data_IF_469786617087
#
_entry.id   IF_469786617087
#
_cell.length_a   1.000
_cell.length_b   1.000
_cell.length_c   1.000
_cell.angle_alpha   90.00
_cell.angle_beta   90.00
_cell.angle_gamma   90.00
#
_symmetry.space_group_name_H-M   'P 1'
#
loop_
_entity.id
_entity.type
_entity.pdbx_description
1 polymer ?
#
# COMPACT_ATOMS: atom_id res chain seq x y z
N UNK A 1 13.38 0.98 -40.64
CA UNK A 1 13.53 1.99 -40.31
C UNK A 1 13.64 2.20 -38.43
N UNK A 2 14.15 3.11 -37.96
CA UNK A 2 13.66 3.22 -36.59
C UNK A 2 12.42 4.13 -36.57
N UNK A 3 11.30 3.86 -35.51
CA UNK A 3 10.20 4.72 -35.22
C UNK A 3 10.40 4.20 -33.52
N UNK A 4 9.91 5.91 -33.62
CA UNK A 4 10.03 6.23 -32.03
C UNK A 4 7.92 6.70 -31.98
N UNK A 5 7.37 6.06 -30.76
CA UNK A 5 5.90 6.08 -30.58
C UNK A 5 5.80 6.32 -29.30
N UNK A 6 4.55 7.25 -29.31
CA UNK A 6 3.87 7.77 -28.17
C UNK A 6 2.50 7.85 -28.14
N UNK A 7 2.02 7.44 -27.03
CA UNK A 7 -0.27 7.56 -27.14
C UNK A 7 -0.38 8.24 -26.30
N UNK A 8 -1.52 9.12 -26.52
CA UNK A 8 -2.38 9.94 -25.65
C UNK A 8 -3.61 8.82 -25.18
N UNK A 9 -3.79 9.02 -23.93
CA UNK A 9 -5.01 8.54 -23.94
C UNK A 9 -5.69 9.22 -22.15
N UNK A 10 -7.17 8.55 -23.28
CA UNK A 10 -8.31 9.14 -21.52
C UNK A 10 -7.83 8.25 -19.81
N UNK A 11 -8.54 8.62 -19.26
CA UNK A 11 -7.92 8.36 -17.86
C UNK A 11 -9.25 8.23 -17.13
N UNK A 12 -10.05 7.03 -16.92
CA UNK A 12 -11.03 7.05 -15.95
C UNK A 12 -10.67 6.79 -14.48
N UNK A 13 -11.63 7.05 -13.79
CA UNK A 13 -11.12 7.13 -12.29
C UNK A 13 -12.14 6.20 -11.41
N UNK A 14 -12.20 4.84 -10.88
CA UNK A 14 -13.16 3.73 -10.43
C UNK A 14 -12.44 3.79 -9.07
N UNK A 15 -13.45 3.76 -8.22
CA UNK A 15 -13.15 3.34 -6.49
C UNK A 15 -11.65 4.26 -5.86
N UNK A 16 -11.59 5.52 -6.70
CA UNK A 16 -10.35 6.50 -6.12
C UNK A 16 -9.13 6.13 -6.88
N UNK A 17 -9.03 4.99 -8.15
CA UNK A 17 -8.00 5.20 -8.83
C UNK A 17 -7.97 5.29 -9.70
N UNK A 18 -6.84 6.04 -10.63
CA UNK A 18 -6.73 5.80 -12.03
C UNK A 18 -6.62 4.37 -12.95
N UNK A 19 -7.46 4.13 -14.03
CA UNK A 19 -6.83 3.47 -14.93
C UNK A 19 -6.70 3.72 -16.08
N UNK A 20 -6.02 3.87 -16.84
CA UNK A 20 -5.04 4.27 -17.90
C UNK A 20 -5.22 2.96 -18.97
N UNK A 21 -5.61 2.13 -18.68
CA UNK A 21 -5.67 1.08 -19.98
C UNK A 21 -6.97 0.87 -21.01
N UNK A 22 -6.60 0.41 -21.64
CA UNK A 22 -7.85 -0.24 -22.79
C UNK A 22 -9.43 -0.90 -22.07
N UNK A 23 -8.67 -1.30 -21.38
CA UNK A 23 -10.25 -2.25 -20.77
C UNK A 23 -11.16 -1.62 -19.92
N UNK A 24 -10.96 -0.61 -19.56
CA UNK A 24 -12.01 0.47 -19.11
C UNK A 24 -12.47 0.85 -20.36
N UNK A 25 -13.98 1.18 -20.10
CA UNK A 25 -15.08 0.93 -21.38
C UNK A 25 -14.93 2.66 -21.94
N UNK A 26 -14.42 3.40 -20.76
CA UNK A 26 -14.69 4.88 -21.23
C UNK A 26 -12.89 5.44 -21.55
N UNK A 27 -12.44 4.76 -21.39
CA UNK A 27 -10.96 5.24 -21.98
C UNK A 27 -11.12 4.77 -23.49
N UNK A 28 -10.45 5.78 -24.17
CA UNK A 28 -9.73 5.63 -25.95
C UNK A 28 -8.64 5.91 -26.42
N UNK A 29 -7.99 5.92 -26.93
CA UNK A 29 -6.93 6.23 -27.67
C UNK A 29 -7.31 7.86 -28.55
N UNK A 30 -6.54 8.60 -27.94
CA UNK A 30 -6.84 9.91 -28.59
C UNK A 30 -6.23 10.61 -29.25
N UNK A 31 -4.73 10.31 -29.37
CA UNK A 31 -3.63 10.68 -30.52
C UNK A 31 -2.50 9.46 -30.22
N UNK A 32 -1.77 8.79 -32.03
CA UNK A 32 -0.81 8.49 -31.68
C UNK A 32 0.34 9.36 -32.70
N UNK A 33 1.53 9.50 -31.64
CA UNK A 33 2.52 10.37 -32.52
C UNK A 33 3.72 9.16 -33.19
N UNK A 34 4.18 9.49 -33.72
CA UNK A 34 5.26 8.60 -34.55
C UNK A 34 6.26 9.52 -35.18
N UNK A 35 7.61 9.13 -35.30
CA UNK A 35 8.51 9.95 -35.23
C UNK A 35 10.03 8.69 -35.84
N UNK A 36 10.06 9.24 -37.52
CA UNK A 36 11.27 8.02 -37.69
C UNK A 36 12.74 8.47 -37.55
N UNK A 37 13.53 7.72 -37.85
CA UNK A 37 15.35 8.11 -37.81
C UNK A 37 15.31 9.06 -39.00
N UNK A 38 14.99 9.68 -40.03
CA UNK A 38 15.11 10.57 -40.73
C UNK A 38 14.24 11.90 -40.29
N UNK A 39 13.81 11.91 -39.27
CA UNK A 39 13.47 13.19 -38.68
C UNK A 39 11.69 13.58 -39.32
N UNK A 40 10.76 12.88 -40.14
CA UNK A 40 9.46 12.67 -40.26
C UNK A 40 8.83 12.20 -39.19
N UNK A 41 7.77 13.72 -39.07
CA UNK A 41 6.76 13.13 -37.76
C UNK A 41 5.72 13.18 -38.17
N UNK A 42 4.98 12.36 -37.75
CA UNK A 42 3.43 11.75 -38.11
C UNK A 42 2.67 11.89 -36.64
N UNK A 43 1.98 12.69 -36.78
CA UNK A 43 0.70 12.65 -35.40
C UNK A 43 -0.94 12.35 -36.09
N UNK A 44 -1.25 11.49 -35.41
CA UNK A 44 -2.91 10.68 -35.72
C UNK A 44 -3.37 11.04 -35.07
N UNK A 45 -4.86 11.82 -35.25
CA UNK A 45 -6.23 11.89 -33.98
C UNK A 45 -6.95 10.42 -34.29
N UNK A 46 -7.63 10.10 -33.42
CA UNK A 46 -8.73 8.79 -32.99
C UNK A 46 -9.43 9.38 -32.28
N UNK A 47 -9.37 10.00 -31.14
CA UNK A 47 -10.59 10.61 -30.34
C UNK A 47 -10.37 11.71 -29.66
N UNK A 48 -10.75 12.48 -30.51
CA UNK A 48 -10.51 14.24 -29.64
C UNK A 48 -11.76 14.86 -29.92
N UNK A 49 -11.69 16.10 -28.61
CA UNK A 49 -13.10 16.52 -28.83
C UNK A 49 -13.73 18.23 -30.22
N UNK A 50 -12.64 18.72 -30.51
CA UNK A 50 -11.99 19.43 -31.73
C UNK A 50 -11.38 18.29 -33.32
N UNK A 51 -11.17 17.71 -33.21
CA UNK A 51 -10.56 17.24 -34.50
C UNK A 51 -11.15 15.88 -34.50
N UNK A 52 -12.02 15.14 -35.62
CA UNK A 52 -12.62 14.06 -35.88
C UNK A 52 -11.50 13.19 -36.86
N UNK A 53 -11.83 11.83 -36.48
CA UNK A 53 -10.81 11.42 -36.79
C UNK A 53 -10.44 11.04 -38.68
N UNK A 54 -9.46 10.83 -39.26
CA UNK A 54 -9.13 10.43 -40.55
C UNK A 54 -9.79 9.43 -40.38
N UNK A 55 -10.00 8.96 -41.92
CA UNK A 55 -10.12 7.41 -42.60
C UNK A 55 -8.77 7.03 -42.93
N UNK A 56 -7.68 7.77 -42.50
CA UNK A 56 -6.41 7.47 -43.42
C UNK A 56 -5.68 7.26 -42.45
N UNK A 57 -6.02 7.55 -41.35
CA UNK A 57 -5.34 7.91 -40.18
C UNK A 57 -4.66 6.02 -39.71
N UNK A 58 -5.57 4.58 -39.45
CA UNK A 58 -5.31 3.78 -39.27
C UNK A 58 -4.28 3.27 -40.16
N UNK A 59 -4.54 4.11 -41.40
CA UNK A 59 -3.46 3.27 -42.80
C UNK A 59 -2.23 3.73 -42.11
N UNK A 60 -1.75 5.12 -42.27
CA UNK A 60 -0.85 5.64 -41.73
C UNK A 60 0.22 5.26 -40.30
N UNK A 61 -0.41 4.81 -39.40
CA UNK A 61 -0.26 4.26 -37.62
C UNK A 61 0.23 2.92 -38.41
N UNK A 62 -0.34 1.80 -38.80
CA UNK A 62 -0.22 0.39 -39.37
C UNK A 62 0.94 0.13 -40.56
N UNK A 63 1.18 1.29 -41.30
CA UNK A 63 2.08 1.57 -42.43
C UNK A 63 3.93 1.64 -41.69
N UNK A 64 3.65 2.45 -40.70
CA UNK A 64 4.93 2.85 -39.95
C UNK A 64 5.06 1.66 -38.97
N UNK A 65 4.45 1.14 -38.69
CA UNK A 65 4.76 -0.01 -37.65
C UNK A 65 4.79 -1.37 -38.64
N UNK A 66 4.68 -1.21 -39.44
CA UNK A 66 5.70 -2.58 -40.81
C UNK A 66 6.61 -2.21 -41.30
N UNK A 67 6.98 -1.42 -41.58
CA UNK A 67 8.04 -0.83 -41.88
C UNK A 67 9.01 -0.19 -40.62
N UNK A 68 8.77 -0.49 -39.65
CA UNK A 68 9.68 -0.30 -38.48
C UNK A 68 10.08 -1.94 -38.20
N UNK A 69 11.58 -1.50 -38.16
CA UNK A 69 12.17 -2.48 -37.44
C UNK A 69 12.58 -2.54 -35.72
N UNK A 70 12.56 -1.23 -35.76
CA UNK A 70 12.67 -1.05 -34.13
C UNK A 70 11.56 -0.23 -33.48
N UNK A 71 11.22 -0.17 -32.43
CA UNK A 71 9.89 0.41 -31.96
C UNK A 71 10.45 1.33 -31.11
N UNK A 72 11.12 1.89 -30.70
CA UNK A 72 11.73 3.35 -29.37
C UNK A 72 10.29 3.98 -28.73
N UNK A 73 10.07 3.38 -27.70
CA UNK A 73 9.02 3.98 -26.27
C UNK A 73 9.53 4.10 -25.32
N UNK A 74 8.77 4.91 -24.64
CA UNK A 74 8.77 5.30 -22.64
C UNK A 74 7.75 4.58 -22.19
N UNK A 75 8.40 3.55 -21.14
CA UNK A 75 7.09 2.54 -20.76
C UNK A 75 6.68 1.85 -21.93
N UNK A 76 7.09 1.21 -22.79
CA UNK A 76 6.55 0.72 -23.92
C UNK A 76 5.18 -0.52 -23.68
N UNK A 77 5.25 -0.85 -22.76
CA UNK A 77 4.15 -2.11 -22.18
C UNK A 77 2.63 -0.93 -22.22
N UNK A 78 2.66 -0.27 -21.93
CA UNK A 78 1.66 0.95 -22.08
C UNK A 78 0.78 1.09 -23.69
N UNK A 79 1.91 1.43 -24.32
CA UNK A 79 1.80 1.73 -25.70
C UNK A 79 1.55 1.00 -26.23
N UNK A 80 2.18 -0.58 -26.17
CA UNK A 80 1.95 -1.84 -26.74
C UNK A 80 0.41 -1.96 -26.68
N UNK A 81 0.18 -2.36 -25.38
CA UNK A 81 -1.09 -2.94 -25.46
C UNK A 81 -2.12 -2.10 -25.74
N UNK A 82 -2.08 -0.21 -25.86
CA UNK A 82 -2.91 0.49 -26.33
C UNK A 82 -3.23 -0.18 -27.99
N UNK A 83 -1.71 -0.05 -28.78
CA UNK A 83 -1.90 -0.44 -29.94
C UNK A 83 -2.61 -1.73 -30.55
N UNK A 84 -2.35 -2.84 -29.41
CA UNK A 84 -2.98 -4.56 -29.65
C UNK A 84 -4.37 -4.16 -29.77
N UNK A 85 -5.13 -3.55 -28.47
CA UNK A 85 -6.33 -3.31 -28.04
C UNK A 85 -6.91 -2.71 -29.44
N UNK A 86 -6.03 -1.08 -30.04
CA UNK A 86 -6.74 -0.51 -30.85
C UNK A 86 -7.33 -1.49 -32.43
N UNK A 87 -6.37 -2.93 -32.99
CA UNK A 87 -6.23 -3.62 -33.16
C UNK A 87 -4.73 -3.50 -34.80
N UNK A 88 -4.06 -2.94 -33.70
CA UNK A 88 -2.81 -2.57 -34.57
C UNK A 88 -2.07 -3.96 -34.19
N UNK A 89 -1.13 -3.59 -35.21
CA UNK A 89 -0.01 -5.31 -35.12
C UNK A 89 1.28 -4.67 -35.44
N UNK A 90 2.07 -5.21 -33.98
CA UNK A 90 3.77 -4.78 -34.06
C UNK A 90 4.23 -6.40 -33.55
N UNK A 91 5.22 -6.83 -34.08
CA UNK A 91 6.06 -7.97 -33.92
C UNK A 91 7.54 -7.61 -33.96
N UNK A 92 7.74 -6.86 -34.34
CA UNK A 92 9.33 -6.15 -34.63
C UNK A 92 9.76 -6.04 -33.17
N UNK A 93 11.55 -5.63 -33.42
CA UNK A 93 11.97 -5.34 -31.52
C UNK A 93 11.47 -3.84 -31.52
N UNK A 94 11.57 -3.95 -29.76
CA UNK A 94 11.30 -2.64 -29.24
C UNK A 94 12.91 -2.68 -28.15
N UNK A 95 13.08 -1.00 -28.35
CA UNK A 95 13.67 -0.37 -27.00
C UNK A 95 12.80 0.51 -25.96
N UNK A 96 12.61 0.08 -24.56
CA UNK A 96 12.31 1.00 -23.67
C UNK A 96 13.29 1.65 -23.03
N UNK A 97 13.10 3.13 -23.43
CA UNK A 97 13.78 4.02 -22.86
C UNK A 97 14.22 4.53 -21.02
N UNK A 98 12.76 4.16 -20.63
CA UNK A 98 12.41 3.81 -19.13
C UNK A 98 13.30 2.34 -18.62
N UNK A 99 13.36 1.73 -19.29
CA UNK A 99 13.60 0.23 -18.74
C UNK A 99 15.43 -0.22 -19.26
N UNK A 100 15.57 0.77 -20.33
CA UNK A 100 17.37 1.09 -20.46
C UNK A 100 17.59 1.92 -19.55
N UNK A 101 17.60 3.23 -18.90
CA UNK A 101 17.55 3.48 -18.08
C UNK A 101 17.73 2.71 -16.48
N UNK A 102 16.70 1.97 -16.41
CA UNK A 102 16.54 1.42 -15.39
C UNK A 102 18.04 0.15 -15.23
N UNK A 103 18.12 -0.18 -16.06
CA UNK A 103 19.25 -1.75 -15.98
C UNK A 103 20.68 -0.76 -16.19
N UNK A 104 20.83 0.58 -16.80
CA UNK A 104 22.08 1.29 -16.23
C UNK A 104 22.46 1.86 -14.80
N UNK A 105 20.91 2.09 -14.74
CA UNK A 105 21.14 2.49 -13.13
C UNK A 105 21.68 1.54 -12.22
N UNK A 106 21.42 0.02 -12.39
CA UNK A 106 22.09 -0.93 -11.37
C UNK A 106 21.72 -1.06 -10.11
N UNK A 107 20.45 -0.79 -10.13
CA UNK A 107 19.96 -0.48 -8.69
C UNK A 107 19.81 0.48 -7.85
N UNK A 108 20.16 1.62 -8.21
CA UNK A 108 20.47 2.94 -8.10
C UNK A 108 19.09 3.72 -7.36
N UNK A 109 17.84 3.51 -8.14
CA UNK A 109 16.48 3.66 -7.85
C UNK A 109 16.48 5.31 -8.29
N UNK A 110 17.27 6.29 -9.45
CA UNK A 110 17.25 7.52 -9.67
C UNK A 110 15.66 7.09 -10.73
N UNK A 111 14.63 8.40 -10.35
CA UNK A 111 13.45 8.29 -10.68
C UNK A 111 13.62 7.89 -12.06
N UNK A 112 12.77 7.14 -12.56
CA UNK A 112 12.25 7.18 -14.09
C UNK A 112 11.61 7.21 -15.15
N UNK A 113 10.33 8.53 -15.08
CA UNK A 113 10.27 9.12 -15.59
C UNK A 113 10.44 10.14 -17.15
N UNK A 114 10.17 10.24 -17.92
CA UNK A 114 10.28 10.69 -19.25
C UNK A 114 11.42 12.19 -19.34
N UNK A 115 10.38 12.96 -18.18
CA UNK A 115 10.61 13.64 -17.44
C UNK A 115 12.29 14.17 -16.49
N UNK A 116 12.01 13.34 -15.74
CA UNK A 116 13.02 12.88 -14.69
C UNK A 116 14.43 12.27 -15.49
N UNK A 117 14.12 11.44 -16.68
CA UNK A 117 15.72 11.83 -18.11
C UNK A 117 16.11 12.29 -18.40
N UNK A 118 14.75 13.05 -18.84
CA UNK A 118 15.21 14.63 -19.75
C UNK A 118 16.35 15.46 -18.58
N UNK A 119 16.13 15.96 -17.73
CA UNK A 119 16.21 16.23 -16.94
C UNK A 119 17.79 15.94 -16.51
N UNK A 120 18.19 14.42 -16.35
CA UNK A 120 19.21 14.01 -15.99
C UNK A 120 20.31 13.93 -16.74
N UNK A 121 19.61 14.04 -18.59
CA UNK A 121 20.76 13.83 -19.77
C UNK A 121 20.58 15.52 -20.74
N UNK A 122 20.09 16.55 -19.74
CA UNK A 122 20.09 17.77 -20.34
C UNK A 122 19.37 17.98 -21.55
N UNK A 123 18.25 16.91 -22.32
CA UNK A 123 17.65 16.99 -23.18
C UNK A 123 16.19 18.34 -23.43
N UNK A 124 16.65 18.18 -24.44
CA UNK A 124 15.17 18.98 -24.41
C UNK A 124 13.92 19.04 -24.27
N UNK A 125 13.39 19.47 -23.29
CA UNK A 125 11.59 18.88 -23.14
C UNK A 125 11.52 20.90 -23.16
N UNK A 126 10.18 21.00 -23.34
CA UNK A 126 9.30 21.74 -23.01
C UNK A 126 8.34 21.18 -21.97
N UNK A 127 8.48 22.54 -21.19
CA UNK A 127 7.85 22.41 -19.60
C UNK A 127 6.15 21.89 -19.67
N UNK A 128 5.98 20.51 -19.25
CA UNK A 128 4.89 19.92 -19.15
C UNK A 128 3.90 20.41 -18.64
N UNK A 129 4.02 21.38 -17.64
CA UNK A 129 2.90 22.02 -16.40
C UNK A 129 1.45 22.29 -16.78
N UNK A 130 1.28 22.49 -18.62
CA UNK A 130 -0.17 22.33 -18.75
C UNK A 130 -1.14 21.02 -18.53
N UNK A 131 -0.31 20.35 -19.24
CA UNK A 131 -1.33 18.62 -19.04
C UNK A 131 -1.14 18.05 -17.55
N UNK A 132 -0.19 18.53 -16.36
CA UNK A 132 -0.32 17.93 -15.16
C UNK A 132 -1.28 18.91 -14.51
N UNK A 133 -1.77 20.33 -14.87
CA UNK A 133 -2.68 20.78 -14.49
C UNK A 133 -4.06 20.38 -14.99
N UNK A 134 -3.95 20.18 -16.19
CA UNK A 134 -4.97 20.11 -16.64
C UNK A 134 -5.94 18.87 -16.21
N UNK A 135 -5.10 17.71 -16.34
CA UNK A 135 -5.51 16.54 -15.25
C UNK A 135 -5.71 16.35 -13.95
N UNK A 136 -4.86 17.40 -13.34
CA UNK A 136 -5.35 17.62 -12.22
C UNK A 136 -6.35 18.28 -11.60
N UNK A 137 -6.98 19.34 -12.57
CA UNK A 137 -8.32 19.70 -12.61
C UNK A 137 -9.41 18.66 -12.93
N UNK A 138 -9.26 17.48 -13.09
CA UNK A 138 -10.18 16.33 -13.24
C UNK A 138 -10.56 16.30 -14.85
N UNK A 139 -9.85 17.15 -16.31
CA UNK A 139 -10.21 17.22 -17.10
C UNK A 139 -10.27 15.94 -17.94
N UNK A 140 -10.37 15.51 -19.20
CA UNK A 140 -10.16 14.77 -20.00
C UNK A 140 -8.90 15.00 -21.04
N UNK A 141 -7.96 14.47 -21.26
CA UNK A 141 -7.16 14.31 -22.31
C UNK A 141 -7.60 14.89 -23.52
N UNK A 142 -9.17 14.21 -24.16
CA UNK A 142 -9.93 14.23 -25.39
C UNK A 142 -10.27 15.67 -25.06
N UNK A 143 -10.46 16.44 -24.44
CA UNK A 143 -11.03 18.44 -24.31
C UNK A 143 -10.16 19.13 -24.08
N UNK A 144 -8.52 18.65 -24.20
CA UNK A 144 -7.54 19.90 -24.52
C UNK A 144 -7.57 20.38 -25.60
N UNK A 145 -7.01 21.90 -25.68
CA UNK A 145 -6.77 22.19 -26.80
C UNK A 145 -5.67 21.49 -27.90
N UNK A 146 -6.36 21.15 -28.85
CA UNK A 146 -5.67 20.25 -29.98
C UNK A 146 -4.53 20.14 -30.34
N UNK A 147 -3.90 21.76 -31.13
CA UNK A 147 -2.89 21.95 -30.68
C UNK A 147 -1.53 21.58 -29.63
N UNK A 148 -2.29 22.03 -28.46
CA UNK A 148 -1.39 22.20 -27.25
C UNK A 148 -0.83 20.86 -26.94
N UNK A 149 -1.85 19.63 -27.39
CA UNK A 149 -2.03 18.04 -26.99
C UNK A 149 -0.96 17.54 -27.94
N UNK A 150 -0.79 18.07 -28.90
CA UNK A 150 0.03 17.79 -30.48
C UNK A 150 1.24 18.05 -29.97
N UNK A 151 1.45 19.57 -29.99
CA UNK A 151 3.11 20.12 -29.40
C UNK A 151 3.48 18.96 -27.88
N UNK A 152 2.63 18.58 -27.06
CA UNK A 152 3.28 18.24 -26.09
C UNK A 152 3.86 16.81 -26.71
N UNK A 153 2.78 15.64 -27.67
CA UNK A 153 3.02 14.96 -27.64
C UNK A 153 4.57 14.57 -28.58
N UNK A 154 4.50 15.87 -29.74
CA UNK A 154 5.97 16.13 -30.55
C UNK A 154 6.90 15.95 -29.27
N UNK A 155 6.82 16.87 -28.31
CA UNK A 155 7.94 17.09 -27.54
C UNK A 155 8.84 15.42 -26.55
N UNK A 156 7.42 14.92 -25.91
CA UNK A 156 7.29 13.80 -25.87
C UNK A 156 8.24 12.50 -26.87
N UNK A 157 8.27 12.63 -28.06
CA UNK A 157 8.62 11.92 -29.08
C UNK A 157 10.31 12.16 -28.96
N UNK A 158 10.41 13.51 -29.54
CA UNK A 158 11.42 14.33 -29.56
C UNK A 158 12.62 13.90 -28.51
N UNK A 159 12.03 13.90 -27.11
CA UNK A 159 12.58 13.47 -25.85
C UNK A 159 13.04 11.91 -25.85
N UNK A 160 12.36 11.41 -25.97
CA UNK A 160 12.15 9.32 -26.17
C UNK A 160 13.21 9.49 -27.11
N UNK A 161 13.27 10.21 -28.08
CA UNK A 161 14.47 9.59 -29.56
C UNK A 161 15.46 9.85 -28.84
N UNK A 162 15.87 11.44 -28.50
CA UNK A 162 16.82 11.95 -27.62
C UNK A 162 17.74 11.05 -26.40
N UNK A 163 16.60 10.75 -25.50
CA UNK A 163 17.28 9.58 -24.68
C UNK A 163 17.54 8.29 -24.98
N UNK A 164 16.57 7.88 -26.49
CA UNK A 164 17.09 6.56 -27.06
C UNK A 164 18.42 6.86 -26.91
N UNK A 165 19.38 7.92 -27.98
CA UNK A 165 20.43 7.89 -28.23
C UNK A 165 21.33 7.94 -27.44
N UNK A 166 21.10 8.59 -26.49
CA UNK A 166 21.99 8.46 -25.52
C UNK A 166 22.26 7.75 -24.70
N UNK A 167 21.18 7.01 -24.40
CA UNK A 167 21.49 5.76 -23.64
C UNK A 167 22.03 4.04 -24.72
N UNK A 168 22.03 4.51 -25.70
CA UNK A 168 22.77 3.77 -26.96
C UNK A 168 24.40 4.04 -26.75
N UNK A 169 24.51 5.11 -26.63
CA UNK A 169 26.21 5.51 -26.44
C UNK A 169 27.12 4.91 -25.22
N UNK A 170 26.23 5.13 -24.30
CA UNK A 170 26.21 3.83 -22.98
C UNK A 170 26.24 2.93 -23.14
N UNK A 171 25.37 1.97 -23.30
CA UNK A 171 25.28 0.61 -23.92
C UNK A 171 26.71 -0.03 -24.90
N UNK A 172 27.04 1.01 -25.89
CA UNK A 172 28.38 0.75 -26.43
C UNK A 172 29.60 0.37 -25.60
N UNK A 173 29.48 1.51 -24.43
CA UNK A 173 30.48 1.28 -23.78
C UNK A 173 30.59 0.46 -22.64
N UNK A 174 29.54 -0.01 -22.84
CA UNK A 174 28.75 -0.75 -21.14
C UNK A 174 28.52 -2.27 -21.99
N UNK A 175 29.36 -2.87 -22.90
CA UNK A 175 29.23 -4.10 -23.24
C UNK A 175 28.39 -5.42 -22.75
N UNK A 176 28.62 -5.39 -21.37
CA UNK A 176 28.07 -6.12 -20.65
C UNK A 176 26.52 -6.12 -20.48
N UNK A 177 26.35 -5.10 -20.77
CA UNK A 177 24.81 -4.91 -20.32
C UNK A 177 23.63 -5.18 -21.67
N UNK A 178 25.10 -5.07 -22.85
CA UNK A 178 23.49 -5.16 -23.78
C UNK A 178 22.80 -6.24 -23.72
N UNK A 179 23.22 -7.39 -23.78
CA UNK A 179 22.32 -8.89 -23.35
C UNK A 179 20.96 -8.54 -22.52
N UNK A 180 21.25 -7.99 -21.47
CA UNK A 180 20.81 -7.38 -20.25
C UNK A 180 19.28 -6.78 -21.01
N UNK A 181 19.62 -5.10 -21.42
CA UNK A 181 18.60 -4.46 -21.80
C UNK A 181 17.78 -5.20 -23.15
N UNK A 182 18.60 -6.67 -24.03
CA UNK A 182 17.61 -6.87 -24.69
C UNK A 182 16.51 -7.87 -24.37
N UNK A 183 17.14 -8.71 -23.46
CA UNK A 183 16.24 -9.31 -22.65
C UNK A 183 15.40 -8.91 -21.81
N UNK A 184 15.58 -7.89 -21.63
CA UNK A 184 14.62 -6.51 -20.52
C UNK A 184 13.47 -6.19 -21.42
N UNK A 185 13.70 -5.98 -22.61
CA UNK A 185 12.96 -5.41 -23.57
C UNK A 185 12.38 -6.64 -24.09
N UNK A 186 12.52 -7.65 -24.28
CA UNK A 186 11.99 -8.92 -24.83
C UNK A 186 10.83 -9.46 -23.83
N UNK A 187 11.29 -9.25 -22.10
CA UNK A 187 10.40 -9.49 -21.61
C UNK A 187 9.27 -8.66 -21.17
N UNK A 188 9.38 -7.47 -21.71
CA UNK A 188 8.43 -6.86 -21.28
C UNK A 188 7.20 -6.49 -22.17
N UNK A 189 7.45 -7.31 -23.64
CA UNK A 189 6.78 -7.47 -24.41
C UNK A 189 5.39 -9.05 -24.21
N UNK A 190 6.27 -9.35 -23.14
CA UNK A 190 5.76 -10.73 -22.99
C UNK A 190 5.13 -10.53 -21.45
N UNK A 191 5.13 -10.00 -20.44
CA UNK A 191 4.61 -8.70 -19.39
C UNK A 191 3.36 -7.76 -20.04
N UNK A 192 3.68 -6.88 -21.08
CA UNK A 192 2.34 -6.82 -21.87
C UNK A 192 1.56 -7.85 -21.92
N UNK A 193 1.50 -8.67 -22.74
CA UNK A 193 0.61 -9.70 -23.33
C UNK A 193 0.22 -10.67 -22.60
N UNK A 194 0.97 -10.77 -21.08
CA UNK A 194 -0.14 -11.41 -19.71
C UNK A 194 -0.69 -10.39 -19.57
N UNK A 195 -0.36 -9.41 -19.04
CA UNK A 195 -2.10 -8.50 -19.28
C UNK A 195 -3.00 -7.85 -19.54
N UNK A 196 -2.50 -7.85 -21.27
CA UNK A 196 -3.49 -7.85 -21.81
C UNK A 196 -4.15 -9.66 -21.99
N UNK A 197 -4.06 -10.23 -21.75
CA UNK A 197 -4.72 -11.57 -21.44
C UNK A 197 -5.21 -11.69 -20.38
N UNK A 198 -5.21 -10.86 -19.34
CA UNK A 198 -5.78 -11.07 -18.13
C UNK A 198 -5.86 -13.14 -17.64
N UNK A 199 -6.23 -12.45 -16.56
CA UNK A 199 -7.09 -13.81 -15.74
C UNK A 199 -8.73 -13.95 -15.10
N UNK A 200 -8.93 -14.70 -15.95
CA UNK A 200 -10.49 -15.11 -15.75
C UNK A 200 -10.87 -14.88 -14.23
N UNK A 201 -12.09 -14.41 -13.56
CA UNK A 201 -12.49 -14.08 -12.23
C UNK A 201 -13.51 -14.87 -12.73
N UNK A 202 -13.94 -15.70 -11.29
CA UNK A 202 -15.12 -16.41 -11.08
C UNK A 202 -15.39 -15.51 -10.03
N UNK A 203 -16.50 -14.35 -10.42
CA UNK A 203 -17.24 -13.15 -9.60
C UNK A 203 -17.78 -13.71 -8.67
N UNK A 204 -19.09 -15.31 -9.15
CA UNK A 204 -19.52 -15.74 -8.19
C UNK A 204 -18.89 -16.42 -6.45
N UNK A 205 -17.67 -17.17 -6.66
CA UNK A 205 -16.92 -17.57 -6.31
C UNK A 205 -15.96 -16.39 -5.28
N UNK A 206 -15.41 -15.54 -6.05
CA UNK A 206 -15.28 -14.63 -5.10
C UNK A 206 -16.08 -14.17 -4.11
N UNK A 207 -17.15 -13.37 -4.31
CA UNK A 207 -18.32 -13.29 -3.48
C UNK A 207 -18.94 -14.34 -2.21
N UNK A 208 -18.54 -15.95 -2.67
CA UNK A 208 -18.59 -16.68 -1.46
C UNK A 208 -17.54 -16.42 -0.65
N UNK A 209 -16.05 -16.60 -1.04
CA UNK A 209 -14.60 -16.81 -0.43
C UNK A 209 -14.85 -15.14 0.44
N UNK A 210 -15.75 -14.05 0.05
CA UNK A 210 -15.86 -12.71 0.86
C UNK A 210 -16.79 -12.91 2.16
N UNK A 211 -17.85 -13.81 1.87
CA UNK A 211 -19.06 -14.05 2.69
C UNK A 211 -18.61 -14.97 3.80
N UNK A 212 -17.41 -15.68 3.28
CA UNK A 212 -17.19 -16.61 4.58
C UNK A 212 -15.89 -16.24 5.44
N UNK A 213 -15.11 -15.13 4.68
CA UNK A 213 -14.23 -14.63 5.88
C UNK A 213 -14.73 -13.43 6.25
N UNK A 214 -15.80 -12.91 5.72
CA UNK A 214 -16.73 -11.92 6.57
C UNK A 214 -16.64 -12.25 7.43
N UNK A 215 -17.86 -13.58 8.08
CA UNK A 215 -18.32 -14.27 9.09
C UNK A 215 -17.16 -15.31 9.68
N UNK A 216 -16.00 -15.26 9.23
CA UNK A 216 -15.16 -15.54 9.75
C UNK A 216 -14.33 -14.64 10.84
N UNK A 217 -14.38 -13.38 10.57
CA UNK A 217 -13.64 -12.03 10.79
C UNK A 217 -14.52 -11.90 12.28
N UNK A 218 -15.97 -11.91 11.36
CA UNK A 218 -16.55 -11.44 12.86
C UNK A 218 -16.97 -12.23 13.71
N UNK A 219 -16.88 -13.20 13.82
CA UNK A 219 -16.86 -14.66 15.10
C UNK A 219 -15.29 -14.63 15.72
N UNK A 220 -14.14 -14.45 15.28
CA UNK A 220 -12.94 -13.92 15.83
C UNK A 220 -12.97 -12.56 16.56
N UNK A 221 -13.50 -11.70 16.16
CA UNK A 221 -13.48 -10.29 17.01
C UNK A 221 -14.27 -10.43 17.79
N UNK A 222 -15.77 -11.22 17.98
CA UNK A 222 -16.52 -11.21 18.99
C UNK A 222 -15.53 -12.05 20.04
N UNK A 223 -14.90 -13.44 19.89
CA UNK A 223 -14.31 -13.81 20.71
C UNK A 223 -12.97 -13.52 21.31
N UNK A 224 -12.26 -12.41 20.38
CA UNK A 224 -11.32 -11.91 21.12
C UNK A 224 -11.72 -10.77 21.79
N UNK A 225 -12.77 -9.87 21.54
CA UNK A 225 -13.43 -9.24 22.74
C UNK A 225 -13.78 -9.47 23.86
N UNK A 226 -14.36 -10.89 23.58
CA UNK A 226 -14.94 -10.92 24.99
C UNK A 226 -13.13 -12.12 26.07
N UNK A 227 -12.26 -12.17 25.04
CA UNK A 227 -11.52 -12.67 25.87
C UNK A 227 -10.67 -11.52 26.35
N UNK A 228 -10.76 -10.46 25.73
CA UNK A 228 -10.45 -8.92 26.13
C UNK A 228 -10.87 -8.56 27.36
N UNK A 229 -12.40 -8.37 27.21
CA UNK A 229 -12.69 -8.32 28.66
C UNK A 229 -12.37 -8.92 29.45
N UNK A 230 -12.14 -9.74 29.38
CA UNK A 230 -12.01 -11.17 30.74
C UNK A 230 -10.37 -10.64 31.16
N UNK A 231 -9.88 -10.24 30.65
CA UNK A 231 -8.51 -9.98 30.88
C UNK A 231 -8.10 -8.56 30.79
N UNK A 232 -8.59 -7.44 30.56
CA UNK A 232 -8.64 -6.21 30.57
C UNK A 232 -9.65 -5.36 31.23
N UNK A 233 -10.62 -6.01 31.39
CA UNK A 233 -11.85 -5.06 31.93
C UNK A 233 -12.38 -4.76 30.52
N UNK A 234 -14.01 -4.28 31.17
CA UNK A 234 -14.87 -3.64 30.12
C UNK A 234 -14.99 -2.58 28.99
N UNK A 235 -13.39 -2.58 28.65
CA UNK A 235 -12.76 -1.44 28.11
C UNK A 235 -12.47 -1.67 26.14
N UNK A 236 -12.89 -0.74 25.23
CA UNK A 236 -12.91 -1.34 24.21
C UNK A 236 -11.55 -0.87 23.98
N UNK A 237 -10.80 -2.16 23.25
CA UNK A 237 -9.25 -2.15 23.04
C UNK A 237 -9.40 -2.73 21.38
N UNK A 238 -8.80 -1.96 20.84
CA UNK A 238 -8.10 -2.39 19.20
C UNK A 238 -7.30 -3.05 19.06
N UNK A 239 -7.20 -4.17 18.83
CA UNK A 239 -6.51 -5.24 18.20
C UNK A 239 -5.58 -5.21 16.80
N UNK A 240 -6.05 -4.46 16.19
CA UNK A 240 -5.76 -3.83 15.12
C UNK A 240 -4.26 -3.01 15.15
N UNK A 241 -4.47 -1.99 16.78
CA UNK A 241 -3.34 -1.50 16.71
C UNK A 241 -2.61 -2.42 17.47
N UNK A 242 -1.48 -2.19 17.19
CA UNK A 242 0.05 -2.54 17.24
C UNK A 242 0.56 -2.06 18.89
N UNK A 243 0.18 -1.10 19.32
CA UNK A 243 0.11 -0.91 20.53
C UNK A 243 -0.72 -1.12 21.62
N UNK A 244 -2.02 -1.15 21.06
CA UNK A 244 -2.91 -1.82 22.30
C UNK A 244 -3.06 -2.83 22.29
N UNK A 245 -2.50 -3.85 21.21
CA UNK A 245 -2.52 -5.39 21.72
C UNK A 245 -1.24 -5.30 22.24
N UNK A 246 0.06 -4.69 22.68
CA UNK A 246 0.99 -4.72 23.32
C UNK A 246 0.27 -4.75 24.51
N UNK A 247 -0.20 -3.83 25.00
CA UNK A 247 -1.02 -3.76 26.57
C UNK A 247 -1.58 -5.07 27.19
N UNK A 248 -2.14 -5.65 26.04
CA UNK A 248 -3.23 -6.79 26.16
C UNK A 248 -2.02 -7.92 26.69
N UNK A 249 -0.78 -8.50 25.51
CA UNK A 249 0.51 -9.14 25.85
C UNK A 249 1.63 -8.82 27.41
N UNK A 250 1.59 -7.78 26.85
CA UNK A 250 2.55 -7.95 28.03
C UNK A 250 2.10 -7.19 29.42
N UNK A 251 0.97 -6.85 29.20
CA UNK A 251 0.26 -5.76 30.13
C UNK A 251 1.23 -4.05 30.92
N UNK A 252 1.91 -4.16 29.65
CA UNK A 252 2.69 -3.01 30.05
C UNK A 252 2.80 -1.75 29.09
N UNK A 253 2.72 -0.69 29.01
CA UNK A 253 3.01 0.47 28.16
C UNK A 253 4.34 1.43 28.49
N UNK A 254 5.00 1.54 27.49
CA UNK A 254 6.07 2.06 27.33
C UNK A 254 6.58 3.72 27.76
N UNK A 255 5.45 4.16 27.20
CA UNK A 255 5.96 5.71 27.03
C UNK A 255 4.79 6.58 27.79
N UNK A 256 3.59 6.30 26.86
CA UNK A 256 2.62 7.42 26.87
C UNK A 256 1.49 7.17 28.12
N UNK A 257 1.71 7.83 29.12
CA UNK A 257 1.11 7.73 29.95
C UNK A 257 -0.18 8.11 30.74
N UNK A 258 -0.13 9.29 29.70
CA UNK A 258 -1.44 9.97 29.45
C UNK A 258 -3.00 9.01 28.65
N UNK A 259 -2.88 8.63 27.60
CA UNK A 259 -4.10 7.77 27.06
C UNK A 259 -3.82 6.72 27.82
N UNK A 260 -3.33 5.81 28.59
CA UNK A 260 -3.60 4.78 29.42
C UNK A 260 -4.22 5.17 30.93
N UNK A 261 -4.37 6.36 31.23
CA UNK A 261 -5.00 6.96 32.27
C UNK A 261 -6.12 7.00 31.83
N UNK A 262 -6.70 7.52 30.96
CA UNK A 262 -8.00 8.04 30.42
C UNK A 262 -8.59 6.74 29.81
N UNK A 263 -8.05 5.25 29.40
CA UNK A 263 -8.37 4.39 28.83
C UNK A 263 -9.24 3.47 30.53
N UNK A 264 -8.34 3.73 31.30
CA UNK A 264 -8.47 2.76 32.41
C UNK A 264 -8.96 3.07 34.13
N UNK A 265 -8.48 4.45 34.19
CA UNK A 265 -9.05 5.03 35.12
C UNK A 265 -10.31 5.62 35.15
N UNK A 266 -11.43 5.42 34.21
CA UNK A 266 -12.62 5.52 34.94
C UNK A 266 -13.36 4.28 34.89
N UNK A 267 -12.77 3.30 35.04
CA UNK A 267 -12.93 1.63 34.83
C UNK A 267 -13.70 1.24 36.56
N UNK A 268 -13.14 2.25 37.33
CA UNK A 268 -13.29 1.70 38.59
C UNK A 268 -14.85 2.22 39.20
N UNK A 269 -16.05 1.44 38.97
CA UNK A 269 -17.07 2.19 39.18
C UNK A 269 -17.35 2.74 41.17
N UNK A 270 -16.68 2.10 41.91
CA UNK A 270 -16.89 1.96 43.44
C UNK A 270 -15.26 2.79 43.73
N UNK A 271 -14.22 3.22 43.13
CA UNK A 271 -12.42 3.12 43.34
C UNK A 271 -12.17 2.22 44.39
N UNK A 272 -12.44 1.15 44.16
CA UNK A 272 -12.01 0.19 44.93
C UNK A 272 -10.65 -0.51 44.20
N UNK A 273 -10.63 -0.41 43.33
CA UNK A 273 -9.32 -0.89 42.45
C UNK A 273 -8.98 0.32 41.55
N UNK A 274 -7.84 0.36 40.86
CA UNK A 274 -7.45 0.91 39.96
C UNK A 274 -6.22 0.36 39.21
N UNK A 275 -5.66 1.30 37.64
CA UNK A 275 -4.86 0.46 37.33
C UNK A 275 -3.47 1.57 37.84
N UNK A 276 -2.00 1.25 37.63
CA UNK A 276 -1.23 1.76 38.61
C UNK A 276 -0.13 1.95 37.52
N UNK A 277 0.55 3.47 36.95
CA UNK A 277 1.75 3.71 36.69
C UNK A 277 2.52 3.85 37.14
N UNK A 278 3.97 2.70 36.48
CA UNK A 278 5.67 2.88 37.81
C UNK A 278 6.46 3.18 36.38
N UNK A 279 7.23 4.23 36.93
CA UNK A 279 8.23 4.23 36.45
C UNK A 279 8.48 3.84 35.21
N UNK A 280 8.00 4.97 34.29
CA UNK A 280 7.74 4.80 32.75
C UNK A 280 7.18 3.69 32.04
N UNK A 281 7.00 2.70 32.75
CA UNK A 281 6.28 1.62 32.11
C UNK A 281 4.88 1.54 33.15
N UNK A 282 4.07 1.24 32.57
CA UNK A 282 2.36 1.24 33.18
C UNK A 282 2.18 -0.43 32.87
N UNK A 283 2.19 -0.87 34.28
CA UNK A 283 1.65 -2.22 34.87
C UNK A 283 0.26 -2.18 34.95
N UNK A 284 -0.78 -3.10 33.92
CA UNK A 284 -1.97 -3.22 34.40
C UNK A 284 -2.09 -4.23 35.44
N UNK A 285 -2.51 -3.73 36.32
CA UNK A 285 -3.05 -4.48 37.94
C UNK A 285 -4.18 -3.73 38.85
N UNK A 286 -4.87 -4.69 39.17
CA UNK A 286 -6.17 -3.97 40.13
C UNK A 286 -5.19 -3.99 42.06
N UNK A 287 -5.54 -2.64 42.44
CA UNK A 287 -5.13 -2.25 43.44
C UNK A 287 -6.71 -2.34 44.38
N UNK A 288 -6.68 -2.92 45.52
CA UNK A 288 -8.20 -2.65 46.73
C UNK A 288 -7.70 -0.94 46.88
N UNK A 289 -8.56 -0.40 46.64
CA UNK A 289 -8.68 1.44 46.98
C UNK A 289 -8.95 1.03 48.19
N UNK A 290 -8.46 2.12 49.45
CA UNK A 290 -8.75 2.97 50.70
C UNK A 290 -8.73 3.75 50.66
N UNK A 291 -9.79 4.74 51.43
CA UNK A 291 -10.09 6.44 51.91
C UNK A 291 -8.33 6.72 52.07
N UNK A 292 -7.64 7.31 51.73
CA UNK A 292 -6.53 8.32 51.94
C UNK A 292 -6.84 9.17 53.13
N UNK A 293 -6.51 8.53 54.88
CA UNK A 293 -5.95 8.90 55.70
C UNK A 293 -5.79 10.45 55.66
N UNK A 294 -4.81 10.72 54.86
CA UNK A 294 -3.89 12.33 55.25
C UNK A 294 -4.86 13.35 54.75
N UNK A 295 -5.85 12.97 53.74
CA UNK A 295 -6.75 13.88 53.31
C UNK A 295 -8.57 13.68 53.47
N UNK A 296 -8.43 12.32 54.12
CA UNK A 296 -9.97 11.70 53.94
C UNK A 296 -10.60 11.34 52.56
N UNK A 297 -9.94 10.94 51.54
CA UNK A 297 -10.29 11.04 50.16
C UNK A 297 -10.58 12.08 49.28
N UNK A 298 -10.29 13.02 49.64
CA UNK A 298 -10.45 14.37 49.21
C UNK A 298 -8.96 14.86 47.99
N UNK A 299 -8.53 14.30 48.17
CA UNK A 299 -7.13 14.58 47.53
C UNK A 299 -6.25 15.52 47.48
N UNK A 300 -6.68 16.71 48.19
CA UNK A 300 -6.37 17.83 48.52
C UNK A 300 -6.34 17.79 50.42
N UNK A 301 -4.80 18.76 50.25
CA UNK A 301 -4.89 19.21 51.78
C UNK A 301 -4.41 20.67 51.97
N UNK A 302 -4.77 21.61 52.81
CA UNK A 302 -4.46 22.73 53.43
C UNK A 302 -3.45 22.70 54.68
N UNK A 303 -2.56 23.41 54.02
CA UNK A 303 -1.51 23.57 55.30
C UNK A 303 -1.97 24.62 56.20
N UNK A 304 -1.22 24.35 57.57
CA UNK A 304 -1.67 25.48 58.59
C UNK A 304 -1.20 26.04 59.23
N UNK A 305 -1.02 27.65 59.59
CA UNK A 305 -0.21 28.37 59.66
C UNK A 305 0.37 28.38 60.97
N UNK A 306 0.99 29.35 61.19
CA UNK A 306 1.41 29.09 62.58
C UNK A 306 0.60 29.63 63.91
N UNK A 307 -0.33 30.41 63.40
CA UNK A 307 -1.38 30.94 64.45
C UNK A 307 -2.79 29.78 64.53
N UNK A 308 -2.80 28.96 63.45
CA UNK A 308 -3.43 27.83 63.17
C UNK A 308 -4.62 27.81 62.38
N UNK A 309 -4.33 28.95 61.85
CA UNK A 309 -5.37 29.15 60.83
C UNK A 309 -5.29 28.28 59.26
N UNK A 310 -6.10 27.87 58.78
CA UNK A 310 -5.39 27.70 56.76
C UNK A 310 -5.54 28.36 56.40
N UNK A 311 -4.02 28.08 55.16
CA UNK A 311 -3.71 28.57 54.24
C UNK A 311 -5.32 28.44 53.25
N UNK A 312 -5.29 29.48 52.27
CA UNK A 312 -6.65 29.77 51.39
C UNK A 312 -6.50 29.18 50.30
N UNK A 313 -5.22 28.78 49.91
CA UNK A 313 -4.87 27.47 48.75
C UNK A 313 -4.68 26.23 49.12
N UNK A 314 -5.26 25.18 48.68
CA UNK A 314 -5.05 23.82 48.56
C UNK A 314 -3.86 23.29 48.09
N UNK A 315 -2.90 22.21 48.62
CA UNK A 315 -2.10 21.73 47.69
C UNK A 315 -2.98 20.30 47.61
N UNK A 316 -1.81 19.14 46.78
CA UNK A 316 -1.83 17.99 46.39
C UNK A 316 -1.82 17.27 47.60
N UNK A 317 -2.34 16.27 48.03
CA UNK A 317 -2.32 15.60 49.30
C UNK A 317 -0.88 14.97 48.79
N UNK A 318 0.57 14.62 49.87
CA UNK A 318 1.69 13.92 49.45
C UNK A 318 1.16 12.19 49.31
N UNK A 319 0.27 12.45 50.61
CA UNK A 319 0.14 10.64 51.12
C UNK A 319 -0.32 9.76 49.81
N UNK A 320 -0.90 10.71 48.99
CA UNK A 320 -1.86 10.04 48.05
C UNK A 320 -1.98 10.52 46.67
N UNK A 321 -1.19 11.34 46.44
CA UNK A 321 -0.95 11.84 45.10
C UNK A 321 -1.28 12.43 44.56
N UNK A 322 -2.68 13.28 45.39
CA UNK A 322 -3.72 13.89 44.85
C UNK A 322 -4.95 12.95 44.28
N UNK A 323 -4.88 11.86 44.76
CA UNK A 323 -5.93 10.53 44.36
C UNK A 323 -7.02 11.00 45.44
N UNK A 324 -6.97 11.17 46.36
CA UNK A 324 -7.61 10.86 47.59
C UNK A 324 -7.48 9.31 48.41
N UNK A 325 -7.16 8.15 47.37
CA UNK A 325 -7.06 6.74 47.76
C UNK A 325 -5.53 6.04 47.86
N UNK A 326 -5.31 5.55 48.91
CA UNK A 326 -3.99 4.78 48.82
C UNK A 326 -4.16 2.98 48.49
N UNK A 327 -3.25 2.60 47.67
CA UNK A 327 -3.60 0.89 47.40
C UNK A 327 -2.80 -0.07 48.22
N UNK A 328 -3.52 -1.04 48.25
CA UNK A 328 -2.98 -2.15 48.80
C UNK A 328 -2.20 -3.18 47.36
N UNK A 329 -0.38 -3.79 48.47
CA UNK A 329 0.15 -3.97 47.48
C UNK A 329 0.24 -5.14 47.07
N UNK A 330 -1.03 -5.94 47.55
CA UNK A 330 -1.46 -7.62 47.46
C UNK A 330 -2.42 -7.96 46.52
N UNK A 331 -3.12 -7.20 45.93
CA UNK A 331 -3.99 -7.46 44.55
C UNK A 331 -3.35 -8.13 43.52
N UNK A 332 -3.80 -9.46 43.25
CA UNK A 332 -3.85 -9.96 41.97
C UNK A 332 -3.39 -9.30 40.77
N UNK A 333 -2.17 -9.41 39.72
CA UNK A 333 -2.32 -8.81 38.61
C UNK A 333 -3.58 -10.15 37.89
N UNK A 334 -4.63 -8.91 37.20
CA UNK A 334 -5.41 -9.30 36.73
C UNK A 334 -5.58 -9.43 35.23
N UNK A 335 -4.71 -8.15 34.71
CA UNK A 335 -5.07 -7.11 33.73
C UNK A 335 -3.84 -7.89 32.51
N UNK A 336 -4.52 -8.57 30.88
CA UNK A 336 -3.72 -9.12 30.13
C UNK A 336 -3.19 -10.43 30.33
N UNK A 337 -2.32 -10.81 29.28
CA UNK A 337 -1.68 -12.62 28.89
C UNK A 337 -0.34 -12.49 30.11
N UNK A 338 0.37 -11.18 30.84
CA UNK A 338 1.36 -10.87 31.60
C UNK A 338 2.71 -11.71 31.08
N UNK A 339 2.53 -11.58 30.06
CA UNK A 339 4.33 -11.93 29.37
C UNK A 339 5.16 -11.11 29.95
N UNK A 340 6.15 -11.13 29.72
CA UNK A 340 7.72 -10.69 29.76
C UNK A 340 7.67 -9.92 28.95
N UNK A 341 7.95 -8.31 28.93
CA UNK A 341 8.61 -6.94 28.51
C UNK A 341 9.75 -7.66 27.25
N UNK A 342 9.47 -7.24 26.24
CA UNK A 342 10.79 -7.76 25.52
C UNK A 342 12.03 -6.69 25.69
N UNK A 343 13.08 -7.10 25.44
CA UNK A 343 14.18 -6.41 25.42
C UNK A 343 13.94 -5.18 24.01
N UNK A 344 15.49 -4.26 24.39
CA UNK A 344 15.49 -3.60 23.55
C UNK A 344 15.32 -3.46 22.13
N UNK A 345 15.37 -4.65 21.49
CA UNK A 345 15.53 -5.76 20.75
C UNK A 345 14.07 -5.47 19.64
N UNK A 346 13.05 -5.95 21.03
CA UNK A 346 11.58 -6.03 20.57
C UNK A 346 11.07 -4.63 20.81
N UNK A 347 11.36 -3.46 21.07
CA UNK A 347 11.23 -2.48 21.45
C UNK A 347 10.69 -1.44 19.94
N UNK A 348 10.05 -1.11 19.91
CA UNK A 348 9.59 0.66 18.93
C UNK A 348 9.14 1.75 19.69
N UNK A 349 9.13 2.85 18.75
CA UNK A 349 8.48 4.48 19.31
C UNK A 349 6.74 3.96 19.75
N UNK A 350 6.31 3.25 19.06
CA UNK A 350 5.26 2.62 19.71
C UNK A 350 4.62 1.68 20.64
N UNK A 351 5.44 1.19 21.20
CA UNK A 351 5.62 0.03 22.04
C UNK A 351 6.34 -1.12 21.95
N UNK A 352 5.56 -2.18 22.55
CA UNK A 352 6.58 -3.41 22.10
C UNK A 352 6.35 -4.16 20.89
N UNK A 353 6.98 -5.11 20.52
CA UNK A 353 6.50 -5.93 19.32
C UNK A 353 5.42 -6.61 18.90
N UNK A 354 4.60 -6.74 18.22
CA UNK A 354 3.71 -7.41 18.16
C UNK A 354 3.68 -8.28 16.67
N UNK A 355 4.60 -8.41 15.84
CA UNK A 355 5.41 -8.94 14.45
C UNK A 355 4.72 -10.22 14.50
N UNK A 356 4.37 -10.45 13.43
CA UNK A 356 3.57 -12.21 12.93
C UNK A 356 4.96 -12.97 13.61
N UNK A 357 5.70 -12.99 13.53
CA UNK A 357 7.23 -13.78 13.96
C UNK A 357 7.28 -13.81 15.45
N UNK A 358 6.68 -12.11 16.08
CA UNK A 358 6.89 -12.00 17.89
C UNK A 358 5.82 -12.77 18.66
N UNK A 359 4.71 -12.87 17.90
CA UNK A 359 3.50 -13.70 18.01
C UNK A 359 3.46 -15.44 18.20
N UNK A 360 4.38 -15.63 16.91
CA UNK A 360 4.48 -17.36 16.99
C UNK A 360 6.06 -17.30 18.26
N UNK A 361 6.62 -16.47 18.01
CA UNK A 361 7.43 -17.02 19.52
C UNK A 361 6.65 -16.53 20.93
N UNK A 362 6.11 -15.93 21.02
CA UNK A 362 5.48 -15.83 22.56
C UNK A 362 4.68 -17.27 22.61
N UNK A 363 3.77 -17.67 21.37
CA UNK A 363 2.48 -18.96 21.19
C UNK A 363 3.38 -19.89 21.72
N UNK A 364 4.81 -20.46 21.43
CA UNK A 364 5.85 -21.19 21.79
C UNK A 364 5.82 -21.14 23.28
N UNK A 365 6.83 -19.89 23.22
CA UNK A 365 6.03 -19.82 25.08
C UNK A 365 5.62 -20.02 25.79
N UNK A 366 4.18 -19.58 25.47
CA UNK A 366 3.21 -20.44 26.15
C UNK A 366 2.52 -21.36 26.34
N UNK A 367 2.67 -22.40 25.20
CA UNK A 367 2.85 -23.63 25.07
C UNK A 367 4.15 -24.20 25.72
N UNK A 368 5.09 -23.98 26.39
CA UNK A 368 5.94 -24.55 27.17
C UNK A 368 5.65 -24.06 28.09
N UNK A 369 4.75 -23.44 28.81
CA UNK A 369 3.93 -23.07 30.10
C UNK A 369 3.04 -23.47 30.65
N UNK A 370 2.11 -24.32 29.67
CA UNK A 370 0.88 -24.52 29.54
C UNK A 370 0.10 -23.40 29.46
N UNK A 371 0.20 -22.60 29.02
CA UNK A 371 -0.89 -21.61 29.20
C UNK A 371 -1.93 -21.11 28.33
N UNK A 372 -2.30 -22.28 28.22
CA UNK A 372 -4.16 -22.31 26.68
C UNK A 372 -4.56 -21.44 26.31
N UNK A 373 -4.69 -20.56 27.69
CA UNK A 373 -5.86 -19.74 26.94
C UNK A 373 -5.17 -18.26 26.27
N UNK A 374 -3.69 -17.86 26.79
CA UNK A 374 -2.79 -17.23 26.14
C UNK A 374 -2.45 -17.85 24.50
N UNK A 375 -2.40 -18.99 24.41
CA UNK A 375 -1.81 -19.72 23.38
C UNK A 375 -3.57 -19.89 22.13
N UNK A 376 -4.69 -19.64 22.71
CA UNK A 376 -5.44 -19.51 21.94
C UNK A 376 -6.19 -18.34 21.54
N UNK A 377 -5.76 -17.42 22.09
CA UNK A 377 -5.92 -15.77 22.28
C UNK A 377 -4.54 -15.69 20.88
N UNK A 378 -3.23 -15.63 21.32
CA UNK A 378 -1.94 -15.54 20.03
C UNK A 378 -2.88 -16.02 18.37
N UNK A 379 -2.81 -17.43 18.85
CA UNK A 379 -3.50 -17.86 17.02
C UNK A 379 -4.83 -16.99 16.53
N UNK A 380 -6.09 -16.82 17.31
CA UNK A 380 -6.99 -15.74 17.30
C UNK A 380 -6.09 -15.01 16.37
N UNK A 381 -5.56 -13.56 17.56
CA UNK A 381 -5.09 -12.60 16.71
C UNK A 381 -4.38 -12.81 15.79
N UNK A 382 -3.69 -13.49 15.41
CA UNK A 382 -2.95 -13.82 14.26
C UNK A 382 -3.65 -14.61 12.82
N UNK A 383 -4.60 -15.25 13.39
CA UNK A 383 -5.90 -15.50 12.20
C UNK A 383 -6.39 -14.03 11.47
N UNK A 384 -7.20 -13.57 12.95
CA UNK A 384 -7.48 -12.11 12.61
C UNK A 384 -7.17 -11.43 11.12
N UNK A 385 -5.37 -10.68 11.81
CA UNK A 385 -4.40 -10.12 10.89
C UNK A 385 -4.53 -11.12 9.70
N UNK A 386 -4.68 -12.21 9.59
CA UNK A 386 -4.33 -13.01 7.95
C UNK A 386 -5.37 -12.73 7.49
N UNK A 387 -6.85 -12.82 8.37
CA UNK A 387 -8.22 -12.36 7.53
C UNK A 387 -8.28 -11.23 7.05
N UNK A 388 -8.51 -10.17 7.79
CA UNK A 388 -7.94 -9.04 7.42
C UNK A 388 -7.31 -8.73 6.60
N UNK A 389 -6.10 -9.25 6.31
CA UNK A 389 -5.49 -8.79 5.21
C UNK A 389 -5.90 -9.95 4.18
N UNK A 390 -6.59 -10.52 3.95
CA UNK A 390 -7.36 -11.49 2.46
C UNK A 390 -8.62 -10.53 2.27
N UNK A 391 -9.15 -10.01 2.89
CA UNK A 391 -10.18 -9.17 2.59
C UNK A 391 -10.22 -8.46 2.49
N UNK A 392 -9.03 -7.23 2.39
CA UNK A 392 -8.64 -5.84 2.06
C UNK A 392 -7.63 -6.17 1.31
N UNK A 393 -6.68 -7.16 1.19
CA UNK A 393 -5.54 -7.12 -0.23
C UNK A 393 -5.90 -8.33 -1.32
N UNK A 394 -6.38 -9.02 -0.92
CA UNK A 394 -7.06 -9.52 -2.04
C UNK A 394 -8.39 -9.94 -2.50
N UNK A 395 -9.48 -9.90 -1.60
CA UNK A 395 -10.99 -10.21 -2.13
C UNK A 395 -11.30 -8.95 -2.65
N UNK A 396 -11.21 -7.42 -1.75
CA UNK A 396 -11.19 -6.66 -2.31
C UNK A 396 -10.19 -5.90 -3.19
N UNK A 397 -9.02 -6.09 -3.59
CA UNK A 397 -7.78 -6.03 -4.28
C UNK A 397 -8.43 -6.27 -5.57
N UNK A 398 -8.88 -7.84 -5.86
CA UNK A 398 -9.03 -8.65 -7.23
C UNK A 398 -10.70 -7.58 -7.36
N UNK A 399 -12.14 -7.45 -6.84
CA UNK A 399 -12.72 -6.66 -7.18
C UNK A 399 -13.15 -5.33 -7.47
N UNK A 400 -11.81 -4.52 -7.20
CA UNK A 400 -11.66 -3.39 -7.41
C UNK A 400 -10.95 -3.14 -8.90
N UNK A 401 -9.95 -4.41 -9.13
CA UNK A 401 -9.47 -4.06 -10.77
C UNK A 401 -9.94 -5.04 -11.95
N UNK A 402 -11.24 -6.04 -11.54
CA UNK A 402 -11.75 -7.03 -12.22
C UNK A 402 -12.57 -5.63 -13.23
N UNK A 403 -11.97 -5.93 -14.86
CA UNK A 403 -12.35 -5.86 -15.73
C UNK A 403 -14.09 -5.87 -15.99
N UNK A 404 -14.62 -5.06 -16.98
CA UNK A 404 -16.10 -5.44 -17.52
C UNK A 404 -15.82 -6.97 -18.75
N UNK A 405 -14.91 -7.11 -19.19
CA UNK A 405 -14.76 -8.28 -19.38
C UNK A 405 -14.58 -9.62 -18.81
N UNK A 406 -14.79 -9.56 -17.37
CA UNK A 406 -14.81 -10.79 -16.48
C UNK A 406 -13.20 -10.79 -16.19
N UNK A 407 -12.22 -10.04 -16.66
CA UNK A 407 -10.54 -10.34 -16.02
C UNK A 407 -10.47 -9.60 -15.08
N UNK A 408 -8.97 -10.27 -14.48
CA UNK A 408 -8.28 -9.22 -13.87
C UNK A 408 -6.48 -9.25 -14.45
N UNK A 409 -6.37 -7.73 -15.15
CA UNK A 409 -5.37 -7.41 -15.54
C UNK A 409 -4.44 -6.94 -14.77
N UNK A 410 -3.32 -8.17 -14.16
CA UNK A 410 -2.21 -7.48 -13.29
C UNK A 410 -0.91 -7.03 -14.01
N UNK A 411 -0.42 -6.10 -13.40
CA UNK A 411 0.33 -5.57 -13.20
C UNK A 411 1.89 -6.17 -12.65
N UNK A 412 3.03 -6.34 -14.00
CA UNK A 412 4.05 -6.76 -13.51
C UNK A 412 5.26 -5.89 -14.16
N UNK A 413 5.58 -5.53 -13.25
CA UNK A 413 6.58 -4.28 -12.75
C UNK A 413 7.95 -4.94 -13.00
N UNK A 414 9.10 -4.40 -14.05
CA UNK A 414 10.40 -4.50 -13.50
C UNK A 414 11.31 -3.86 -13.26
N UNK A 415 10.86 -2.36 -13.56
CA UNK A 415 11.75 -1.60 -13.30
C UNK A 415 11.38 -0.84 -11.19
N UNK A 416 10.75 -1.77 -10.60
CA UNK A 416 10.72 -1.67 -9.19
C UNK A 416 11.54 -2.06 -8.59
N UNK A 417 12.23 -3.10 -7.99
CA UNK A 417 12.92 -3.38 -7.70
C UNK A 417 14.59 -2.84 -7.36
N UNK A 418 15.14 -3.12 -7.00
CA UNK A 418 16.49 -2.66 -6.97
C UNK A 418 17.67 -4.09 -7.79
N UNK A 419 16.80 -5.21 -7.08
CA UNK A 419 17.50 -6.68 -7.26
C UNK A 419 16.93 -7.18 -8.77
N UNK A 420 16.24 -6.79 -9.48
CA UNK A 420 15.85 -7.46 -10.85
C UNK A 420 15.06 -8.06 -10.91
N UNK A 421 13.80 -8.23 -9.46
CA UNK A 421 12.54 -8.99 -9.72
C UNK A 421 11.66 -8.45 -9.82
N UNK A 422 10.58 -9.01 -10.63
CA UNK A 422 9.06 -8.48 -11.33
C UNK A 422 8.37 -8.15 -9.39
N UNK A 423 7.64 -7.00 -9.97
CA UNK A 423 6.60 -6.26 -8.45
C UNK A 423 5.22 -6.61 -9.32
N UNK A 424 4.55 -7.41 -8.52
CA UNK A 424 3.29 -7.45 -8.97
C UNK A 424 2.35 -6.14 -8.90
N UNK A 425 1.64 -5.37 -9.15
CA UNK A 425 0.97 -4.21 -8.73
C UNK A 425 -1.09 -4.33 -9.08
N UNK A 426 -1.71 -3.80 -8.64
CA UNK A 426 -3.46 -3.43 -9.25
C UNK A 426 -3.61 -4.79 -9.55
N UNK A 427 -4.16 -5.63 -8.84
CA UNK A 427 -3.16 -6.01 -7.46
C UNK A 427 -1.53 -6.65 -6.91
N UNK A 428 -1.43 -6.88 -6.59
CA UNK A 428 -0.35 -7.62 -5.95
C UNK A 428 -0.53 -8.67 -5.90
N UNK A 429 -0.67 -9.76 -6.92
CA UNK A 429 -0.94 -11.18 -6.95
C UNK A 429 0.14 -12.07 -6.20
N UNK A 430 1.67 -11.80 -6.71
CA UNK A 430 3.08 -12.39 -6.63
C UNK A 430 2.53 -12.75 -5.07
N UNK A 431 1.95 -11.77 -4.27
CA UNK A 431 2.26 -12.00 -2.41
C UNK A 431 0.52 -12.74 -1.86
N UNK A 432 0.53 -13.57 -3.45
CA UNK A 432 -0.83 -14.63 -3.27
C UNK A 432 -0.91 -15.97 -1.95
N UNK A 433 -1.55 -15.87 -0.54
CA UNK A 433 -1.01 -17.15 0.09
C UNK A 433 -0.89 -18.33 -0.85
N UNK A 434 -0.15 -19.20 0.57
CA UNK A 434 0.12 -20.33 -0.44
C UNK A 434 -1.57 -21.35 -0.21
N UNK A 435 -1.82 -22.03 -1.25
CA UNK A 435 -2.76 -22.87 -0.86
C UNK A 435 -2.91 -23.97 0.18
N UNK A 436 -4.41 -24.07 0.75
CA UNK A 436 -4.48 -24.22 2.08
C UNK A 436 -4.59 -23.82 3.03
N UNK A 437 -4.27 -22.22 3.35
CA UNK A 437 -5.06 -21.49 4.52
C UNK A 437 -6.17 -20.39 4.12
N UNK A 438 -6.11 -20.20 2.21
CA UNK A 438 -7.00 -19.75 1.83
C UNK A 438 -7.21 -19.72 0.48
N UNK A 439 -8.65 -19.65 0.51
CA UNK A 439 -8.99 -20.68 -1.20
C UNK A 439 -9.29 -19.49 -1.97
N UNK A 440 -8.20 -18.32 -2.14
CA UNK A 440 -8.55 -17.17 -2.93
C UNK A 440 -8.14 -17.74 -4.59
N UNK A 441 -7.35 -19.19 -4.75
CA UNK A 441 -7.10 -19.08 -5.88
C UNK A 441 -7.90 -19.99 -6.77
N UNK A 442 -9.24 -20.40 -5.83
CA UNK A 442 -10.25 -20.85 -6.37
C UNK A 442 -10.87 -20.14 -7.16
N UNK A 443 -11.31 -18.65 -7.34
CA UNK A 443 -11.72 -17.43 -8.05
C UNK A 443 -11.34 -17.23 -9.25
N UNK A 444 -10.11 -18.03 -9.65
CA UNK A 444 -9.96 -18.07 -10.87
C UNK A 444 -9.75 -19.77 -11.57
N UNK A 445 -10.88 -19.18 -12.82
CA UNK A 445 -11.16 -20.30 -13.57
C UNK A 445 -10.19 -20.22 -15.08
N UNK A 446 -9.64 -21.58 -14.95
CA UNK A 446 -9.09 -21.74 -16.60
C UNK A 446 -10.04 -21.34 -17.85
N UNK A 447 -9.18 -20.84 -18.73
CA UNK A 447 -9.98 -20.45 -20.04
C UNK A 447 -10.14 -21.79 -20.59
N UNK A 448 -9.29 -22.67 -20.58
CA UNK A 448 -9.59 -23.87 -21.15
C UNK A 448 -9.88 -25.14 -20.55
N UNK A 449 -11.77 -25.42 -20.69
CA UNK A 449 -12.30 -26.38 -20.45
C UNK A 449 -11.47 -27.64 -20.37
#
# INVERSE_FOLDING_TARGET
MKLTLDIENTVTKRNGKLHLDPFEPDNTMVMVGMLDDLGHEDIVTFDHSEQQPTTEGRYIVQKKLDDAALLIMHNASHDLMWLWESGFTYEGEIFDTMLGEYVLQRGQKEPLSLEACAERYDLDTKKQDSLKEWLKAGKSVRDMDHTELSDYLSADLHATQQLYDRLRIQYEECNSLEATIKLTNQLAVHLARIYQRGFTVDTEALEAVRIEFEQERDTLTRELEEQVRQLMGDRPINLNSPEQLSWVIYSKKPKDKKVWADLFEPYMPDASYRSIVHNNSIKLYKQKAKQCLGCNGTGQIRKVRKDGSLYARTNKCSTCDGTGYSFMDSVPNVAGLKFNAPTSKWTSANGFATSKDRLVHLEGVARSRNMQDAVNFLQRVRRLSAVDTYLSSFVEGINNYVKQDGKLHVSLLQHRTATGRLSGANPNMQNMPRGGTFPVKRVFKSRWD
#
